data_IF_324615919050
#
_entry.id   IF_324615919050
#
_cell.length_a   1.000
_cell.length_b   1.000
_cell.length_c   1.000
_cell.angle_alpha   90.00
_cell.angle_beta   90.00
_cell.angle_gamma   90.00
#
_symmetry.space_group_name_H-M   'P 1'
#
loop_
_entity.id
_entity.type
_entity.pdbx_description
1 polymer ?
#
# COMPACT_ATOMS: atom_id res chain seq x y z
N UNK A 1 1.39 -9.47 -22.62
CA UNK A 1 2.82 -8.90 -23.13
C UNK A 1 3.71 -8.70 -22.34
N UNK A 2 5.18 -8.08 -22.84
CA UNK A 2 6.23 -8.45 -22.12
C UNK A 2 6.54 -7.03 -22.50
N UNK A 3 7.71 -6.25 -21.63
CA UNK A 3 7.98 -5.07 -21.83
C UNK A 3 9.54 -4.87 -20.98
N UNK A 4 10.64 -4.64 -21.45
CA UNK A 4 11.38 -3.77 -20.27
C UNK A 4 11.62 -2.36 -20.96
N UNK A 5 11.99 -1.81 -19.51
CA UNK A 5 12.09 -0.37 -19.36
C UNK A 5 13.35 -0.38 -18.76
N UNK A 6 14.43 0.85 -19.08
CA UNK A 6 15.53 1.49 -18.25
C UNK A 6 15.24 3.44 -18.62
N UNK A 7 14.59 3.61 -17.64
CA UNK A 7 14.54 5.23 -17.69
C UNK A 7 14.78 5.64 -16.84
N UNK A 8 14.82 7.30 -16.27
CA UNK A 8 15.68 8.21 -15.49
C UNK A 8 14.09 9.09 -15.26
N UNK A 9 13.57 9.15 -13.99
CA UNK A 9 12.93 9.70 -13.37
C UNK A 9 13.55 11.25 -12.45
N UNK A 10 13.23 12.66 -13.23
CA UNK A 10 14.26 13.50 -12.84
C UNK A 10 13.24 13.42 -11.35
N UNK A 11 14.21 14.01 -10.23
CA UNK A 11 13.33 13.97 -8.70
C UNK A 11 14.35 15.12 -8.09
N UNK A 12 13.87 16.25 -8.06
CA UNK A 12 14.34 17.90 -7.95
C UNK A 12 14.39 18.24 -6.32
N UNK A 13 13.16 17.07 -5.42
CA UNK A 13 12.87 18.19 -3.96
C UNK A 13 13.09 15.91 -3.39
N UNK A 14 13.54 14.96 -4.07
CA UNK A 14 13.89 13.78 -3.29
C UNK A 14 15.62 13.43 -2.78
N UNK A 15 15.45 12.59 -2.11
CA UNK A 15 17.33 12.20 -1.90
C UNK A 15 17.95 12.31 -2.79
N UNK A 16 17.61 12.25 -4.42
CA UNK A 16 18.52 12.11 -5.19
C UNK A 16 17.87 12.79 -6.07
N UNK A 17 18.50 13.59 -7.29
CA UNK A 17 18.33 14.53 -8.68
C UNK A 17 17.79 13.11 -9.43
N UNK A 18 17.92 12.49 -9.37
CA UNK A 18 17.45 11.28 -10.52
C UNK A 18 17.38 10.04 -9.63
N UNK A 19 16.34 9.44 -10.17
CA UNK A 19 16.02 8.05 -9.89
C UNK A 19 15.84 6.98 -11.52
N UNK A 20 16.87 5.92 -11.22
CA UNK A 20 16.96 5.26 -12.24
C UNK A 20 15.37 4.12 -12.43
N UNK A 21 14.91 4.11 -13.10
CA UNK A 21 13.74 2.92 -12.80
C UNK A 21 13.78 2.11 -14.11
N UNK A 22 14.49 0.66 -13.43
CA UNK A 22 14.52 -0.28 -14.36
C UNK A 22 14.08 -1.65 -14.00
N UNK A 23 13.51 -1.92 -15.26
CA UNK A 23 12.68 -2.70 -14.62
C UNK A 23 12.26 -4.19 -16.12
N UNK A 24 11.34 -5.50 -15.48
CA UNK A 24 10.87 -6.30 -16.28
C UNK A 24 9.06 -6.00 -16.25
N UNK A 25 8.52 -5.96 -17.34
CA UNK A 25 6.44 -5.67 -16.88
C UNK A 25 5.98 -6.91 -17.50
N UNK A 26 5.50 -7.62 -16.94
CA UNK A 26 4.32 -8.74 -17.63
C UNK A 26 3.24 -8.01 -17.19
N UNK A 27 1.91 -8.01 -18.54
CA UNK A 27 0.86 -8.10 -18.33
C UNK A 27 -0.31 -9.23 -18.31
N UNK A 28 -0.62 -9.29 -17.97
CA UNK A 28 -1.74 -10.37 -18.24
C UNK A 28 -3.36 -9.72 -18.43
N UNK A 29 -3.82 -9.82 -19.00
CA UNK A 29 -5.09 -9.42 -19.86
C UNK A 29 -6.15 -10.32 -19.57
N UNK A 30 -7.75 -9.85 -18.64
CA UNK A 30 -8.37 -10.75 -18.43
C UNK A 30 -9.77 -10.49 -19.13
N UNK A 31 -10.67 -11.32 -19.48
CA UNK A 31 -11.90 -10.87 -20.26
C UNK A 31 -12.88 -9.87 -20.07
N UNK A 32 -12.93 -10.06 -18.68
CA UNK A 32 -13.66 -8.99 -17.77
C UNK A 32 -13.05 -7.45 -17.66
N UNK A 33 -12.70 -7.45 -18.38
CA UNK A 33 -12.07 -5.73 -18.98
C UNK A 33 -10.84 -5.26 -17.67
N UNK A 34 -10.15 -6.15 -17.05
CA UNK A 34 -8.78 -5.52 -16.54
C UNK A 34 -8.06 -6.57 -17.01
N UNK A 35 -6.98 -5.50 -16.29
CA UNK A 35 -5.50 -6.55 -16.40
C UNK A 35 -4.87 -6.04 -15.05
N UNK A 36 -3.88 -7.23 -15.11
CA UNK A 36 -2.97 -7.36 -13.81
C UNK A 36 -1.30 -7.19 -14.48
N UNK A 37 -0.84 -6.04 -13.72
CA UNK A 37 0.11 -5.45 -14.36
C UNK A 37 1.49 -5.97 -13.23
N UNK A 38 2.58 -6.93 -13.05
CA UNK A 38 3.51 -7.02 -12.73
C UNK A 38 4.89 -6.33 -13.34
N UNK A 39 5.41 -5.77 -12.15
CA UNK A 39 7.16 -5.37 -12.32
C UNK A 39 7.69 -5.79 -11.59
N UNK A 40 8.81 -6.52 -11.86
CA UNK A 40 10.11 -6.88 -11.23
C UNK A 40 11.54 -6.36 -11.06
N UNK A 41 11.76 -5.71 -10.33
CA UNK A 41 12.93 -4.78 -9.92
C UNK A 41 14.04 -5.83 -9.61
N UNK A 42 14.78 -5.20 -9.55
CA UNK A 42 16.41 -6.00 -8.67
C UNK A 42 16.17 -6.29 -7.20
N UNK A 43 15.12 -4.80 -6.34
CA UNK A 43 15.47 -4.75 -5.42
C UNK A 43 13.41 -5.18 -5.14
N UNK A 44 13.00 -5.65 -5.83
CA UNK A 44 11.20 -6.26 -5.49
C UNK A 44 10.68 -6.73 -6.69
N UNK A 45 9.42 -6.52 -5.84
CA UNK A 45 8.65 -6.48 -7.04
C UNK A 45 7.29 -5.30 -6.85
N UNK A 46 6.40 -5.42 -8.16
CA UNK A 46 5.09 -4.55 -7.79
C UNK A 46 4.06 -4.87 -8.83
N UNK A 47 2.53 -5.14 -8.22
CA UNK A 47 1.57 -5.46 -9.22
C UNK A 47 0.60 -4.35 -9.03
N UNK A 48 -0.24 -4.06 -9.64
CA UNK A 48 -1.38 -3.47 -9.78
C UNK A 48 -2.75 -4.07 -11.00
N UNK A 49 -3.81 -3.80 -10.75
CA UNK A 49 -5.01 -3.28 -11.68
C UNK A 49 -5.24 -2.56 -11.95
N UNK A 50 -5.71 -2.27 -13.59
CA UNK A 50 -5.92 -1.40 -14.51
C UNK A 50 -7.43 -2.21 -15.15
N UNK A 51 -8.41 -1.00 -15.40
CA UNK A 51 -9.20 -1.45 -15.62
C UNK A 51 -9.23 -0.99 -17.28
N UNK A 52 -9.81 -1.49 -18.48
CA UNK A 52 -9.71 -1.51 -20.02
C UNK A 52 -11.16 -1.13 -20.12
N UNK A 53 -12.18 -1.11 -19.57
CA UNK A 53 -13.79 -0.89 -20.17
C UNK A 53 -13.47 0.31 -20.15
N UNK A 54 -14.63 0.99 -21.17
CA UNK A 54 -15.25 1.91 -20.93
C UNK A 54 -16.06 2.56 -20.07
N UNK A 55 -16.58 2.27 -18.82
CA UNK A 55 -17.75 2.12 -18.12
C UNK A 55 -17.10 2.88 -16.91
N UNK A 56 -17.51 3.71 -15.97
CA UNK A 56 -17.48 3.74 -14.84
C UNK A 56 -17.67 2.31 -13.71
N UNK A 57 -16.93 2.04 -12.82
CA UNK A 57 -17.39 0.60 -12.02
C UNK A 57 -17.23 0.63 -10.50
N UNK A 58 -17.24 -0.14 -9.74
CA UNK A 58 -17.56 -0.14 -7.88
C UNK A 58 -16.42 -1.18 -7.42
N UNK A 59 -15.36 -1.40 -7.14
CA UNK A 59 -14.57 -2.46 -6.14
C UNK A 59 -15.43 -2.33 -5.43
N UNK A 60 -15.63 -3.59 -4.84
CA UNK A 60 -16.60 -3.83 -3.43
C UNK A 60 -15.19 -4.28 -2.49
N UNK A 61 -14.56 -5.14 -3.17
CA UNK A 61 -13.33 -5.35 -2.08
C UNK A 61 -12.15 -5.64 -3.19
N UNK A 62 -10.83 -5.77 -2.77
CA UNK A 62 -9.77 -6.10 -2.84
C UNK A 62 -8.76 -7.26 -1.85
N UNK A 63 -8.63 -8.44 -2.31
CA UNK A 63 -8.11 -9.12 -1.57
C UNK A 63 -6.30 -9.27 -1.75
N UNK A 64 -5.58 -8.80 -1.04
CA UNK A 64 -4.00 -9.35 -1.14
C UNK A 64 -3.71 -10.35 -0.29
N UNK A 65 -3.11 -11.27 -0.20
CA UNK A 65 -2.69 -12.12 0.45
C UNK A 65 -1.29 -12.08 0.59
N UNK A 66 -0.22 -12.01 1.39
CA UNK A 66 1.14 -12.73 1.95
C UNK A 66 1.15 -13.35 2.88
N UNK A 67 1.63 -14.65 2.04
CA UNK A 67 1.96 -15.86 2.82
C UNK A 67 3.49 -15.93 2.95
N UNK A 68 4.24 -16.28 4.27
CA UNK A 68 5.19 -17.07 4.45
C UNK A 68 5.48 -18.50 4.65
N UNK A 69 6.60 -18.57 4.13
CA UNK A 69 6.81 -19.98 4.73
C UNK A 69 7.37 -20.10 6.35
N UNK A 70 7.75 -19.19 7.00
CA UNK A 70 8.10 -19.55 8.18
C UNK A 70 7.87 -18.31 9.09
N UNK A 71 7.70 -18.72 10.47
CA UNK A 71 7.32 -17.17 11.67
C UNK A 71 8.53 -16.76 11.69
N UNK A 72 8.40 -15.47 10.91
CA UNK A 72 9.67 -14.58 11.09
C UNK A 72 9.63 -13.62 11.73
N UNK A 73 9.95 -12.81 12.45
CA UNK A 73 10.04 -11.57 13.22
C UNK A 73 9.24 -10.47 11.96
N UNK A 74 8.78 -9.69 12.64
CA UNK A 74 7.93 -8.69 11.85
C UNK A 74 7.87 -7.39 12.48
N UNK A 75 7.95 -6.17 11.79
CA UNK A 75 7.61 -4.72 12.44
C UNK A 75 6.69 -3.98 11.80
N UNK A 76 6.21 -3.88 12.53
CA UNK A 76 4.45 -3.06 12.21
C UNK A 76 4.13 -2.24 13.11
N UNK A 77 3.31 -1.40 12.14
CA UNK A 77 2.57 -0.35 13.01
C UNK A 77 1.51 -0.06 12.49
N UNK A 78 0.94 -0.86 14.56
CA UNK A 78 -0.33 -1.08 14.35
C UNK A 78 -1.07 0.22 14.49
N UNK A 79 -2.68 0.30 14.94
CA UNK A 79 -3.47 1.45 14.59
C UNK A 79 -3.64 1.75 16.07
N UNK A 80 -3.37 3.26 16.46
CA UNK A 80 -3.10 3.35 17.40
C UNK A 80 -4.63 2.78 18.41
N UNK A 81 -4.07 2.33 19.66
CA UNK A 81 -5.44 2.07 20.41
C UNK A 81 -6.51 0.88 20.17
N UNK A 82 -5.83 0.26 18.65
CA UNK A 82 -6.22 -0.51 17.93
C UNK A 82 -6.85 -1.79 18.78
N UNK A 83 -6.63 -2.42 19.70
CA UNK A 83 -6.80 -3.53 20.69
C UNK A 83 -8.51 -3.50 21.33
N UNK A 84 -8.76 -1.61 21.62
CA UNK A 84 -9.70 -1.11 22.43
C UNK A 84 -10.74 -1.03 21.13
N UNK A 85 -10.94 -1.35 20.17
CA UNK A 85 -11.76 -0.40 19.36
C UNK A 85 -12.09 -1.66 18.16
N UNK A 86 -13.14 -2.03 17.70
CA UNK A 86 -13.87 -2.90 17.00
C UNK A 86 -12.76 -2.54 15.58
N UNK A 87 -12.87 -3.44 14.30
CA UNK A 87 -11.81 -3.19 12.94
C UNK A 87 -12.58 -1.82 12.39
N UNK A 88 -13.46 -2.07 12.52
CA UNK A 88 -14.43 -1.05 11.68
C UNK A 88 -14.06 0.85 12.25
N UNK A 89 -13.85 0.78 13.78
CA UNK A 89 -13.37 1.91 14.11
C UNK A 89 -11.92 2.07 14.12
N UNK A 90 -10.93 0.98 14.11
CA UNK A 90 -9.56 1.52 13.38
C UNK A 90 -9.79 1.84 12.15
N UNK A 91 -9.92 2.14 11.22
CA UNK A 91 -10.29 2.64 9.50
C UNK A 91 -10.21 4.47 10.09
N UNK A 92 -10.74 4.66 10.99
CA UNK A 92 -10.66 6.19 11.79
C UNK A 92 -9.96 6.62 12.04
N UNK A 93 -8.91 5.98 13.13
CA UNK A 93 -7.71 6.21 13.96
C UNK A 93 -6.40 6.81 12.92
N UNK A 94 -5.18 7.11 13.93
CA UNK A 94 -4.10 7.75 13.54
C UNK A 94 -2.87 5.97 14.18
N UNK A 95 -1.97 6.54 13.00
CA UNK A 95 -0.77 5.60 13.60
C UNK A 95 -0.01 5.69 14.77
N UNK A 96 0.63 7.47 15.37
CA UNK A 96 0.66 8.01 16.51
C UNK A 96 1.09 6.46 17.93
N UNK A 97 2.28 5.78 17.64
CA UNK A 97 2.58 4.53 18.48
C UNK A 97 3.60 4.24 18.06
N UNK A 98 4.27 3.93 18.81
CA UNK A 98 5.56 2.86 18.41
C UNK A 98 5.11 1.69 17.75
N UNK A 99 6.03 1.21 16.38
CA UNK A 99 6.67 -0.07 15.77
C UNK A 99 6.57 -1.68 17.00
N UNK A 100 5.77 -2.27 16.57
CA UNK A 100 5.62 -3.38 17.65
C UNK A 100 6.82 -4.45 16.60
N UNK A 101 7.76 -5.36 17.21
CA UNK A 101 8.25 -6.04 16.79
C UNK A 101 8.03 -7.65 17.35
N UNK A 102 7.74 -8.41 16.76
CA UNK A 102 7.27 -9.79 17.04
C UNK A 102 7.18 -10.63 15.73
N UNK A 103 7.04 -12.11 16.44
CA UNK A 103 6.99 -12.83 15.44
C UNK A 103 5.49 -12.88 14.21
N UNK A 104 5.28 -13.30 12.90
CA UNK A 104 4.37 -13.63 12.58
C UNK A 104 2.81 -13.74 13.12
N UNK A 105 2.84 -15.04 13.66
CA UNK A 105 1.99 -16.06 14.61
C UNK A 105 1.93 -15.24 15.93
N UNK A 106 2.67 -14.29 16.69
CA UNK A 106 2.32 -13.52 17.52
C UNK A 106 1.48 -12.33 16.98
N UNK A 107 0.85 -11.80 15.70
CA UNK A 107 0.27 -10.83 15.59
C UNK A 107 -1.11 -10.74 16.37
N UNK A 108 -1.48 -9.99 16.50
CA UNK A 108 -3.22 -9.37 16.90
C UNK A 108 -4.20 -9.79 15.93
N UNK A 109 -4.86 -10.69 16.15
CA UNK A 109 -5.69 -10.74 14.87
C UNK A 109 -7.25 -10.09 14.83
N UNK A 110 -7.43 -9.34 15.63
CA UNK A 110 -7.98 -7.39 16.17
C UNK A 110 -7.54 -6.38 15.54
N UNK A 111 -6.46 -6.59 15.21
CA UNK A 111 -5.54 -4.91 15.03
C UNK A 111 -4.99 -4.92 13.41
N UNK A 112 -5.48 -3.52 13.18
CA UNK A 112 -5.40 -3.34 11.79
C UNK A 112 -3.62 -3.06 11.82
N UNK A 113 -2.97 -2.57 10.92
CA UNK A 113 -1.52 -2.22 10.97
C UNK A 113 -1.70 -1.32 9.51
N UNK A 114 -0.87 -0.87 9.57
CA UNK A 114 -0.69 0.26 8.13
C UNK A 114 0.67 -0.09 7.66
N UNK A 115 0.49 0.16 5.94
CA UNK A 115 2.24 -0.11 5.24
C UNK A 115 2.80 1.35 5.27
N UNK A 116 3.94 1.17 6.20
CA UNK A 116 4.80 -0.40 5.10
C UNK A 116 4.90 -0.96 6.48
N UNK A 117 4.56 -2.43 6.11
CA UNK A 117 5.13 -3.61 7.37
C UNK A 117 6.38 -4.09 7.02
N UNK A 118 7.40 -4.30 7.77
CA UNK A 118 8.76 -5.06 7.30
C UNK A 118 8.33 -6.63 8.19
N UNK A 119 8.82 -7.47 7.15
CA UNK A 119 9.64 -8.90 7.59
C UNK A 119 10.68 -9.12 7.59
N UNK A 120 11.25 -9.35 8.77
CA UNK A 120 12.84 -10.19 8.90
C UNK A 120 12.84 -11.66 8.79
N UNK A 121 13.54 -11.62 7.48
CA UNK A 121 13.99 -12.87 6.98
C UNK A 121 15.72 -13.20 7.39
N UNK A 122 15.71 -14.65 7.14
CA UNK A 122 16.96 -15.21 7.32
C UNK A 122 18.37 -14.13 7.10
N UNK A 123 19.48 -14.44 7.23
CA UNK A 123 20.87 -13.97 7.23
C UNK A 123 20.35 -12.22 7.08
N UNK A 124 19.78 -11.74 8.40
CA UNK A 124 19.68 -10.06 7.91
C UNK A 124 18.60 -9.73 6.73
N UNK A 125 18.10 -10.28 5.67
CA UNK A 125 17.22 -9.82 4.39
C UNK A 125 16.14 -9.40 5.28
N UNK A 126 15.57 -8.26 4.08
CA UNK A 126 13.86 -7.72 4.57
C UNK A 126 13.28 -7.54 3.85
N UNK A 127 11.72 -8.14 4.08
CA UNK A 127 11.17 -8.09 3.10
C UNK A 127 10.00 -6.86 3.51
N UNK A 128 9.69 -5.71 2.65
CA UNK A 128 9.03 -4.41 3.15
C UNK A 128 7.48 -4.57 2.11
N UNK A 129 6.22 -4.68 2.66
CA UNK A 129 5.10 -4.47 2.00
C UNK A 129 4.88 -3.23 2.16
N UNK A 130 4.81 -2.84 0.94
CA UNK A 130 4.23 -1.64 0.77
C UNK A 130 2.76 -1.06 -0.14
N UNK A 131 2.82 0.26 -0.58
CA UNK A 131 1.96 0.55 -1.86
C UNK A 131 2.35 2.16 -2.50
N UNK A 132 1.98 2.36 -3.53
CA UNK A 132 2.17 3.26 -3.71
C UNK A 132 1.19 3.95 -5.17
N UNK A 133 0.97 5.23 -5.64
CA UNK A 133 0.29 5.27 -6.36
C UNK A 133 -1.28 5.75 -6.04
N UNK A 134 -1.61 5.63 -4.63
CA UNK A 134 -2.62 6.00 -3.57
C UNK A 134 -3.40 7.00 -4.02
N UNK A 135 -4.35 7.24 -5.28
CA UNK A 135 -5.54 8.11 -5.61
C UNK A 135 -6.49 7.76 -5.99
N UNK A 136 -7.32 8.48 -5.61
CA UNK A 136 -9.27 8.02 -5.64
C UNK A 136 -9.40 6.43 -5.23
N UNK A 137 -8.48 6.05 -4.07
CA UNK A 137 -8.79 4.24 -3.47
C UNK A 137 -7.90 4.32 -2.18
N UNK A 138 -9.01 3.74 -1.22
CA UNK A 138 -8.85 3.65 0.00
C UNK A 138 -6.94 3.10 0.24
N UNK A 139 -6.70 3.62 1.30
CA UNK A 139 -4.75 2.82 1.57
C UNK A 139 -5.06 0.91 2.36
N UNK A 140 -4.06 0.40 1.85
CA UNK A 140 -4.58 -1.47 2.16
C UNK A 140 -3.77 -0.51 3.94
N UNK A 141 -4.77 -1.72 4.63
CA UNK A 141 -4.14 -2.14 5.65
C UNK A 141 -4.26 -3.41 5.93
N UNK A 142 -3.40 -3.93 6.60
CA UNK A 142 -3.04 -5.52 7.19
C UNK A 142 -3.06 -5.74 8.41
N UNK A 143 -3.66 -7.30 8.42
CA UNK A 143 -4.33 -7.83 9.17
C UNK A 143 -3.88 -9.67 9.22
N UNK A 144 -3.55 -9.77 10.71
CA UNK A 144 -3.76 -11.57 10.90
C UNK A 144 -4.80 -11.88 11.31
N UNK A 145 -6.05 -11.91 10.52
CA UNK A 145 -6.98 -12.36 10.41
C UNK A 145 -7.19 -14.55 11.27
N UNK A 146 -6.01 -14.68 10.73
CA UNK A 146 -6.45 -16.40 11.24
C UNK A 146 -5.09 -16.51 12.23
N UNK A 147 -4.35 -16.21 12.33
CA UNK A 147 -3.01 -16.21 13.14
C UNK A 147 -2.26 -16.77 12.40
N UNK A 148 -1.22 -17.58 12.68
CA UNK A 148 -0.05 -17.93 11.40
C UNK A 148 0.69 -17.08 10.79
N UNK A 149 1.64 -17.62 9.54
CA UNK A 149 1.95 -16.39 9.22
C UNK A 149 1.68 -16.23 7.70
N UNK A 150 0.62 -15.50 7.46
CA UNK A 150 -0.15 -15.12 6.49
C UNK A 150 -0.62 -13.60 7.07
N UNK A 151 -0.48 -12.44 5.72
CA UNK A 151 -0.80 -11.53 5.97
C UNK A 151 -2.35 -11.03 5.27
N UNK A 152 -3.22 -10.33 5.39
CA UNK A 152 -4.21 -10.58 4.07
C UNK A 152 -4.84 -8.94 4.54
N UNK A 153 -5.07 -8.24 3.22
CA UNK A 153 -4.84 -7.20 3.21
C UNK A 153 -6.78 -6.44 4.03
N UNK A 154 -6.85 -5.32 4.29
CA UNK A 154 -8.49 -5.04 4.75
C UNK A 154 -8.35 -3.26 4.11
N UNK A 155 -9.45 -3.23 3.77
CA UNK A 155 -9.81 -1.64 3.00
C UNK A 155 -11.35 -0.86 3.69
N UNK A 156 -10.78 0.21 4.10
CA UNK A 156 -12.12 1.11 4.73
C UNK A 156 -13.15 1.41 3.72
N UNK A 157 -14.58 0.69 3.40
CA UNK A 157 -15.59 1.53 2.59
C UNK A 157 -15.60 2.62 2.59
N UNK A 158 -16.02 2.91 1.12
CA UNK A 158 -15.97 4.97 0.78
C UNK A 158 -17.17 4.86 1.83
N UNK A 159 -16.91 5.75 2.84
CA UNK A 159 -17.92 6.53 3.61
C UNK A 159 -18.92 7.29 2.93
N UNK A 160 -20.24 6.71 3.28
CA UNK A 160 -21.76 6.93 2.92
C UNK A 160 -22.00 8.21 4.17
N UNK A 161 -22.09 8.25 5.34
CA UNK A 161 -22.58 9.56 5.87
C UNK A 161 -21.27 9.91 6.91
N UNK A 162 -21.23 11.14 7.28
CA UNK A 162 -20.48 11.80 7.71
C UNK A 162 -21.12 13.09 8.74
N UNK A 163 -20.50 13.19 10.23
CA UNK A 163 -20.81 14.33 10.76
C UNK A 163 -19.85 14.77 11.66
N UNK A 164 -19.38 16.61 11.92
CA UNK A 164 -18.26 16.98 12.37
C UNK A 164 -18.54 16.41 13.55
N UNK A 165 -17.35 16.29 14.56
CA UNK A 165 -16.75 15.34 15.76
C UNK A 165 -15.79 15.23 16.63
N UNK A 166 -15.51 14.56 16.86
CA UNK A 166 -13.61 13.93 17.56
C UNK A 166 -13.76 15.25 18.58
N UNK A 167 -12.01 15.28 18.83
CA UNK A 167 -11.29 15.65 19.72
C UNK A 167 -11.86 17.53 18.91
N UNK A 168 -12.11 18.35 19.97
CA UNK A 168 -12.70 19.91 20.01
C UNK A 168 -13.25 20.43 18.36
N UNK A 169 -14.17 18.90 17.87
CA UNK A 169 -15.06 19.60 17.11
C UNK A 169 -14.05 19.20 16.17
N UNK A 170 -13.27 18.75 15.80
CA UNK A 170 -11.90 19.22 14.89
C UNK A 170 -11.87 17.95 13.61
N UNK A 171 -13.18 16.77 13.73
CA UNK A 171 -12.67 15.60 13.04
C UNK A 171 -14.00 15.50 12.16
N UNK A 172 -14.06 15.20 11.04
CA UNK A 172 -14.69 14.31 10.06
C UNK A 172 -15.01 12.86 10.93
N UNK A 173 -15.98 12.69 11.29
CA UNK A 173 -16.43 10.93 11.58
C UNK A 173 -17.41 10.39 10.53
N UNK A 174 -16.68 9.49 10.17
CA UNK A 174 -17.60 8.22 9.39
C UNK A 174 -19.17 7.72 10.13
N UNK A 175 -19.61 7.90 9.69
CA UNK A 175 -21.08 7.08 10.54
C UNK A 175 -21.61 5.97 9.77
N UNK A 176 -21.65 6.10 8.58
CA UNK A 176 -22.07 4.92 7.85
C UNK A 176 -20.95 4.70 6.49
N UNK A 177 -20.94 3.70 6.17
CA UNK A 177 -20.28 3.14 4.84
C UNK A 177 -20.90 2.78 3.50
N UNK A 178 -20.65 3.10 2.90
CA UNK A 178 -20.91 2.23 1.34
C UNK A 178 -20.58 0.64 1.59
N UNK A 179 -21.63 -0.14 0.56
CA UNK A 179 -20.89 -1.33 0.39
C UNK A 179 -19.55 -1.61 -0.71
N UNK A 180 -19.33 -1.04 -0.90
CA UNK A 180 -17.64 -0.99 -1.90
C UNK A 180 -16.73 0.01 -1.27
N UNK A 181 -15.58 -0.25 -1.86
CA UNK A 181 -13.96 0.65 -1.53
C UNK A 181 -14.19 1.95 -2.08
N UNK A 182 -14.13 1.63 -3.38
CA UNK A 182 -13.82 2.45 -4.43
C UNK A 182 -14.95 2.57 -5.47
N UNK A 183 -15.05 3.93 -6.22
CA UNK A 183 -15.55 4.05 -7.21
C UNK A 183 -14.89 4.45 -8.47
N UNK A 184 -14.55 3.79 -9.06
CA UNK A 184 -13.65 3.86 -10.53
C UNK A 184 -13.97 4.04 -11.46
N UNK A 185 -13.33 5.58 -12.65
CA UNK A 185 -13.58 6.01 -13.54
C UNK A 185 -13.06 4.84 -14.96
N UNK A 186 -13.35 5.11 -15.87
CA UNK A 186 -13.25 4.06 -16.84
C UNK A 186 -11.91 4.37 -16.96
N UNK A 187 -11.08 2.75 -17.49
CA UNK A 187 -9.97 2.82 -17.04
C UNK A 187 -9.03 3.17 -16.40
N UNK A 188 -9.66 3.37 -15.68
CA UNK A 188 -8.27 3.47 -13.68
C UNK A 188 -7.65 2.83 -14.12
N UNK A 189 -6.62 3.21 -12.82
CA UNK A 189 -5.42 2.36 -12.83
C UNK A 189 -5.22 2.40 -11.16
N UNK A 190 -5.73 1.55 -10.38
CA UNK A 190 -5.80 0.91 -8.52
C UNK A 190 -4.26 0.60 -8.42
N UNK A 191 -3.69 1.28 -6.87
CA UNK A 191 -3.08 0.88 -6.73
C UNK A 191 -1.60 0.54 -6.73
N UNK A 192 -0.45 0.18 -6.80
CA UNK A 192 0.54 -0.40 -6.61
C UNK A 192 0.56 -0.99 -5.42
N UNK A 193 0.90 -2.42 -5.47
CA UNK A 193 1.18 -3.56 -4.23
C UNK A 193 2.48 -3.85 -4.60
N UNK A 194 3.39 -3.17 -3.45
CA UNK A 194 4.64 -3.59 -3.39
C UNK A 194 5.18 -4.33 -2.07
N UNK A 195 5.91 -5.18 -2.71
CA UNK A 195 7.03 -5.79 -2.11
C UNK A 195 8.57 -5.92 -2.58
N UNK A 196 9.00 -4.90 -1.62
CA UNK A 196 10.72 -4.71 -1.71
C UNK A 196 11.36 -6.03 -0.88
N UNK A 197 12.53 -6.02 -1.21
CA UNK A 197 13.71 -6.90 -0.91
C UNK A 197 14.68 -6.38 -1.04
N UNK A 198 15.46 -6.15 0.16
CA UNK A 198 17.01 -5.94 0.79
C UNK A 198 17.38 -6.84 1.43
N UNK A 199 19.05 -6.74 1.15
CA UNK A 199 20.05 -7.70 1.96
C UNK A 199 19.89 -7.15 3.32
N UNK A 200 19.71 -5.55 3.83
CA UNK A 200 19.70 -5.37 4.88
C UNK A 200 19.38 -3.71 5.52
N UNK A 201 19.36 -3.58 6.11
CA UNK A 201 18.37 -2.29 6.98
C UNK A 201 19.12 -0.38 5.73
N UNK A 202 19.92 -0.88 5.56
CA UNK A 202 20.73 0.18 4.71
C UNK A 202 20.06 0.01 3.02
N UNK A 203 19.71 -0.83 2.63
CA UNK A 203 19.52 -0.87 1.10
C UNK A 203 18.06 -0.62 1.41
N UNK A 204 17.33 -1.65 2.29
CA UNK A 204 15.98 -1.04 2.56
C UNK A 204 15.46 0.12 3.18
N UNK A 205 16.05 1.27 3.59
CA UNK A 205 15.89 2.60 3.55
C UNK A 205 16.54 3.75 2.59
N UNK A 206 17.22 2.71 1.33
CA UNK A 206 17.58 3.53 0.70
C UNK A 206 17.17 3.34 -0.86
N UNK A 207 15.73 2.33 -0.59
CA UNK A 207 15.19 1.67 -1.68
C UNK A 207 13.90 3.11 -2.13
N UNK A 208 13.79 2.80 -3.47
CA UNK A 208 12.97 3.81 -4.35
C UNK A 208 11.65 3.29 -4.53
N UNK A 209 11.43 1.81 -4.66
CA UNK A 209 10.27 1.63 -5.28
C UNK A 209 8.81 2.13 -5.51
N UNK A 210 8.34 2.90 -4.22
CA UNK A 210 7.53 3.73 -3.74
C UNK A 210 7.50 4.94 -4.84
N UNK A 211 8.60 6.04 -4.73
CA UNK A 211 9.06 6.85 -5.60
C UNK A 211 8.79 6.32 -7.15
N UNK A 212 9.45 5.52 -7.68
CA UNK A 212 9.39 4.92 -8.91
C UNK A 212 7.79 4.65 -9.65
N UNK A 213 7.32 3.99 -8.85
CA UNK A 213 5.85 3.43 -9.22
C UNK A 213 4.66 4.76 -9.04
N UNK A 214 4.58 5.60 -8.31
CA UNK A 214 4.03 6.59 -8.29
C UNK A 214 4.10 7.37 -9.82
N UNK A 215 2.72 8.30 -10.07
CA UNK A 215 2.70 8.78 -11.17
C UNK A 215 3.45 10.08 -11.37
N UNK A 216 3.68 10.57 -12.74
CA UNK A 216 4.32 12.02 -11.54
C UNK A 216 3.66 13.07 -11.67
N UNK A 217 4.19 13.69 -10.37
CA UNK A 217 3.80 14.97 -10.62
C UNK A 217 2.79 16.12 -11.66
N UNK A 218 1.92 16.45 -11.10
CA UNK A 218 0.57 17.30 -11.83
C UNK A 218 1.12 18.82 -12.25
N UNK A 219 1.80 18.73 -10.88
CA UNK A 219 2.07 20.34 -10.82
C UNK A 219 3.27 20.67 -12.09
N UNK A 220 2.88 21.60 -12.59
CA UNK A 220 3.79 22.37 -13.47
C UNK A 220 4.62 23.06 -13.29
N UNK A 221 4.74 24.19 -12.61
CA UNK A 221 5.16 25.21 -11.76
C UNK A 221 5.66 24.64 -10.56
N UNK A 222 7.31 24.52 -9.85
CA UNK A 222 7.58 24.03 -8.90
C UNK A 222 8.73 24.88 -8.54
N UNK A 223 9.18 25.81 -9.15
CA UNK A 223 9.79 26.75 -8.58
C UNK A 223 9.83 27.71 -7.50
N UNK A 224 8.53 27.81 -7.06
CA UNK A 224 8.38 28.65 -5.62
C UNK A 224 8.40 27.22 -4.35
N UNK A 225 8.72 26.03 -4.85
CA UNK A 225 9.32 25.21 -3.58
C UNK A 225 10.15 25.49 -3.27
N UNK A 226 10.86 25.69 -2.46
CA UNK A 226 12.04 25.96 -2.16
C UNK A 226 12.45 25.04 -0.37
N UNK A 227 13.59 23.74 -0.48
CA UNK A 227 13.95 23.03 0.21
C UNK A 227 13.94 23.34 1.61
#
# INVERSE_FOLDING_TARGET
SHRQANEVIPSPFYKRSEVKDVYNEMTLSFREHFNLIFRMYNEGMAYRFTATGNRPFKVTNEEAAFNFNKDYKSIVPYVKDGDKQPIEAQFSNSFENTYTHIELSGLNPQRLMFTPVVIEQENGRKLCIAESDVESYPGMFLINRNGGTALTSAFAAVPKTKKQGGHNQLQILVTERENYIASCQPKAKLPWRIIVVARNDKELADNDMVYKLAAPSRMKDISWIRP
#
